data_IF_766206314562
#
_entry.id   IF_766206314562
#
_cell.length_a   1.000
_cell.length_b   1.000
_cell.length_c   1.000
_cell.angle_alpha   90.00
_cell.angle_beta   90.00
_cell.angle_gamma   90.00
#
_symmetry.space_group_name_H-M   'P 1'
#
loop_
_entity.id
_entity.type
_entity.pdbx_description
1 polymer ?
#
# COMPACT_ATOMS: atom_id res chain seq x y z
N UNK A 1 -17.97 -3.86 -8.00
CA UNK A 1 -17.29 -3.78 -6.93
C UNK A 1 -15.79 -4.51 -6.92
N UNK A 2 -14.68 -4.37 -7.38
CA UNK A 2 -13.58 -5.77 -6.78
C UNK A 2 -13.43 -5.60 -5.00
N UNK A 3 -13.45 -6.67 -4.65
CA UNK A 3 -12.82 -7.15 -3.34
C UNK A 3 -11.77 -7.93 -3.13
N UNK A 4 -11.05 -8.08 -2.26
CA UNK A 4 -9.88 -8.76 -2.14
C UNK A 4 -8.67 -8.28 -3.49
N UNK A 5 -8.21 -6.79 -2.90
CA UNK A 5 -7.35 -6.39 -3.78
C UNK A 5 -6.13 -5.80 -3.60
N UNK A 6 -4.67 -6.67 -4.13
CA UNK A 6 -3.41 -5.43 -3.66
C UNK A 6 -3.39 -4.62 -4.81
N UNK A 7 -3.04 -3.12 -4.24
CA UNK A 7 -2.78 -2.05 -5.34
C UNK A 7 -1.53 -1.16 -4.56
N UNK A 8 -1.80 -0.44 -5.95
CA UNK A 8 -0.26 0.84 -5.65
C UNK A 8 -1.12 2.33 -6.03
N UNK A 9 -0.72 3.05 -5.07
CA UNK A 9 -0.97 4.57 -5.70
C UNK A 9 0.42 4.90 -5.52
N UNK A 10 0.42 6.22 -6.77
CA UNK A 10 1.10 6.72 -6.84
C UNK A 10 1.55 8.05 -6.70
N UNK A 11 2.15 9.51 -6.32
CA UNK A 11 2.29 10.32 -6.66
C UNK A 11 2.74 11.02 -7.45
N UNK A 12 1.78 11.45 -8.66
CA UNK A 12 2.89 12.17 -9.82
C UNK A 12 2.87 12.88 -10.20
N UNK A 13 3.87 13.35 -8.68
CA UNK A 13 5.17 14.83 -9.12
C UNK A 13 5.89 14.07 -8.62
N UNK A 14 5.95 13.30 -7.53
CA UNK A 14 7.01 12.75 -7.16
C UNK A 14 8.01 11.40 -7.58
N UNK A 15 6.48 10.72 -8.03
CA UNK A 15 6.82 9.23 -8.54
C UNK A 15 6.70 8.32 -7.30
N UNK A 16 6.42 8.94 -6.36
CA UNK A 16 6.89 7.67 -4.58
C UNK A 16 5.24 7.52 -4.86
N UNK A 17 5.37 5.93 -4.23
CA UNK A 17 4.36 5.02 -4.19
C UNK A 17 4.29 4.16 -3.19
N UNK A 18 2.82 3.57 -2.96
CA UNK A 18 2.22 3.30 -1.49
C UNK A 18 1.58 1.85 -2.07
N UNK A 19 1.85 0.64 -1.17
CA UNK A 19 1.34 -0.59 -1.36
C UNK A 19 0.67 -0.97 -0.65
N UNK A 20 -0.50 -1.16 -0.94
CA UNK A 20 -1.88 -1.45 0.30
C UNK A 20 -2.48 -2.79 -0.48
N UNK A 21 -3.28 -3.43 0.69
CA UNK A 21 -4.71 -4.64 0.67
C UNK A 21 -5.69 -4.07 0.90
N UNK A 22 -6.26 -4.24 0.30
CA UNK A 22 -8.06 -4.78 1.04
C UNK A 22 -8.94 -5.97 1.15
N UNK A 23 -9.50 -6.24 1.70
CA UNK A 23 -10.35 -7.28 1.99
C UNK A 23 -11.98 -7.04 1.05
N UNK A 24 -12.10 -5.56 1.31
CA UNK A 24 -13.03 -4.79 1.31
C UNK A 24 -13.18 -4.21 -0.16
N UNK A 25 -14.16 -3.06 -1.09
CA UNK A 25 -14.38 -3.40 -2.18
C UNK A 25 -13.20 -2.30 -2.39
N UNK A 26 -12.90 -2.25 -3.34
CA UNK A 26 -11.65 -1.54 -3.98
C UNK A 26 -12.00 -0.07 -4.14
N UNK A 27 -13.01 0.32 -4.31
CA UNK A 27 -13.30 1.78 -4.85
C UNK A 27 -13.27 2.66 -3.52
N UNK A 28 -13.83 2.06 -2.47
CA UNK A 28 -14.23 2.73 -1.16
C UNK A 28 -12.95 2.69 -0.42
N UNK A 29 -12.24 1.85 -0.52
CA UNK A 29 -10.38 2.04 0.12
C UNK A 29 -9.84 3.05 -0.70
N UNK A 30 -10.45 3.56 -1.95
CA UNK A 30 -9.53 4.39 -2.35
C UNK A 30 -10.57 5.90 -1.95
N UNK A 31 -11.34 6.19 -1.81
CA UNK A 31 -12.28 7.31 -1.50
C UNK A 31 -11.25 7.12 -0.28
N UNK A 32 -11.49 6.27 0.88
CA UNK A 32 -10.80 6.79 2.16
C UNK A 32 -9.21 7.30 2.58
N UNK A 33 -8.56 7.19 1.39
CA UNK A 33 -7.45 7.54 1.15
C UNK A 33 -7.40 8.89 0.87
N UNK A 34 -8.93 8.72 -0.14
CA UNK A 34 -8.38 10.39 -0.97
C UNK A 34 -9.08 11.44 -0.21
N UNK A 35 -9.74 11.19 0.72
CA UNK A 35 -10.45 11.86 2.16
C UNK A 35 -9.36 12.00 3.34
N UNK A 36 -8.49 11.16 3.34
CA UNK A 36 -7.32 11.58 4.14
C UNK A 36 -6.20 12.20 3.74
N UNK A 37 -6.09 12.42 2.20
CA UNK A 37 -5.39 12.93 1.96
C UNK A 37 -5.37 14.77 1.75
N UNK A 38 -6.57 15.11 1.51
CA UNK A 38 -7.60 16.07 1.42
C UNK A 38 -7.59 16.64 2.86
N UNK A 39 -7.67 15.97 4.10
CA UNK A 39 -8.08 16.63 4.99
C UNK A 39 -6.38 16.55 5.86
N UNK A 40 -5.33 16.42 5.24
CA UNK A 40 -3.49 16.05 5.40
C UNK A 40 -3.66 14.59 6.82
N UNK A 41 -4.26 13.82 6.65
CA UNK A 41 -4.30 12.93 8.24
C UNK A 41 -3.11 12.31 7.94
N UNK A 42 -2.29 12.56 9.16
CA UNK A 42 -0.70 11.66 9.15
C UNK A 42 -0.71 10.26 9.03
N UNK A 43 -1.83 9.62 9.42
CA UNK A 43 -1.98 8.36 9.62
C UNK A 43 -2.29 7.91 8.65
N UNK A 44 -2.65 8.54 7.30
CA UNK A 44 -3.36 7.82 6.03
C UNK A 44 -1.53 8.28 5.23
N UNK A 45 -1.46 7.02 4.11
CA UNK A 45 0.11 6.89 3.00
C UNK A 45 0.27 8.52 2.56
N UNK A 46 -0.97 8.76 1.82
CA UNK A 46 -1.10 9.96 1.11
C UNK A 46 -1.77 11.34 1.71
N UNK A 47 -2.07 11.41 2.89
CA UNK A 47 -2.13 12.25 3.53
C UNK A 47 -0.68 12.57 4.84
N UNK A 48 0.17 11.85 4.68
CA UNK A 48 1.66 12.08 5.61
C UNK A 48 2.65 12.37 4.15
N UNK A 49 2.48 12.09 3.47
CA UNK A 49 3.62 11.59 1.92
C UNK A 49 3.08 13.47 1.47
N UNK A 50 1.50 14.16 1.81
CA UNK A 50 1.05 15.36 1.41
C UNK A 50 1.80 16.26 2.63
N UNK A 51 2.11 16.06 3.56
CA UNK A 51 2.29 17.27 4.61
C UNK A 51 4.30 17.27 4.62
N UNK A 52 4.47 16.13 4.61
CA UNK A 52 6.23 15.82 4.24
C UNK A 52 6.67 16.38 2.76
N UNK A 53 6.30 15.67 1.62
CA UNK A 53 6.81 16.33 0.64
C UNK A 53 6.60 17.37 -0.32
N UNK A 54 5.36 17.37 0.01
CA UNK A 54 4.39 18.50 -1.02
C UNK A 54 4.61 19.98 0.21
N UNK A 55 5.06 20.00 1.35
CA UNK A 55 4.61 20.85 2.26
C UNK A 55 3.14 21.32 2.29
N UNK A 56 1.78 20.10 2.11
CA UNK A 56 0.84 20.55 2.53
C UNK A 56 -0.21 20.93 1.49
N UNK A 57 0.90 21.15 0.65
CA UNK A 57 -0.07 21.58 -1.19
C UNK A 57 -0.64 20.22 -1.69
N UNK A 58 -1.69 20.55 -2.81
CA UNK A 58 -2.23 19.16 -2.83
C UNK A 58 -1.34 18.54 -4.21
N UNK A 59 -1.55 17.27 -4.77
CA UNK A 59 -1.56 16.36 -5.54
C UNK A 59 -1.98 15.39 -6.21
N UNK A 60 -2.01 15.61 -7.42
CA UNK A 60 -2.69 14.36 -8.31
C UNK A 60 -2.03 12.60 -8.13
N UNK A 61 -3.21 12.11 -7.74
CA UNK A 61 -2.37 10.73 -7.11
C UNK A 61 -2.85 9.65 -8.68
N UNK A 62 -2.29 8.77 -8.78
CA UNK A 62 -2.67 7.65 -9.70
C UNK A 62 -2.81 6.06 -8.80
N UNK A 63 -3.46 5.66 -9.56
CA UNK A 63 -4.20 3.92 -8.91
C UNK A 63 -3.57 2.69 -9.47
N UNK A 64 -3.03 1.84 -9.65
CA UNK A 64 -3.07 0.58 -9.99
C UNK A 64 -3.68 -0.46 -9.16
N UNK A 65 -4.23 -1.05 -9.83
CA UNK A 65 -4.49 -2.44 -9.14
C UNK A 65 -3.01 -3.44 -9.27
N UNK A 66 -2.70 -4.30 -8.45
CA UNK A 66 -1.24 -4.90 -8.70
C UNK A 66 -1.82 -6.48 -8.97
N UNK A 67 -2.86 -7.22 -7.50
CA UNK A 67 -3.37 -8.12 -8.11
C UNK A 67 -4.43 -8.46 -7.49
N UNK A 68 -5.29 -9.57 -7.36
CA UNK A 68 -6.68 -10.39 -6.63
C UNK A 68 -6.45 -10.92 -6.52
N UNK A 69 -6.57 -11.14 -4.72
CA UNK A 69 -6.68 -12.36 -3.76
C UNK A 69 -7.70 -12.37 -3.06
N UNK A 70 -8.52 -13.12 -2.87
CA UNK A 70 -9.46 -13.25 -2.09
C UNK A 70 -8.99 -14.01 -0.60
N UNK A 71 -7.93 -14.21 -0.37
CA UNK A 71 -7.83 -15.26 0.47
C UNK A 71 -6.92 -14.33 1.31
N UNK A 72 -7.59 -13.80 2.81
CA UNK A 72 -6.98 -12.72 3.60
C UNK A 72 -5.38 -13.20 3.86
N UNK A 73 -4.88 -13.59 4.42
CA UNK A 73 -3.42 -14.49 4.61
C UNK A 73 -2.54 -14.11 3.04
N UNK A 74 -2.97 -15.07 1.90
CA UNK A 74 -1.86 -14.99 0.58
C UNK A 74 -2.22 -13.27 0.22
N UNK A 75 -3.39 -12.44 0.40
CA UNK A 75 -2.86 -11.11 -0.04
C UNK A 75 -2.33 -10.21 0.76
N UNK A 76 -2.20 -10.39 2.38
CA UNK A 76 -1.38 -10.12 2.99
C UNK A 76 0.15 -10.20 2.46
N UNK A 77 0.52 -11.66 2.31
CA UNK A 77 1.72 -11.89 1.91
C UNK A 77 2.48 -11.37 0.42
N UNK A 78 1.22 -11.41 -0.67
CA UNK A 78 1.24 -10.42 -1.86
C UNK A 78 1.60 -9.19 -1.42
N UNK A 79 0.66 -8.42 -0.59
CA UNK A 79 1.32 -7.22 0.13
C UNK A 79 2.64 -6.36 0.42
N UNK A 80 2.78 -7.74 1.44
CA UNK A 80 4.43 -7.54 1.71
C UNK A 80 5.86 -7.74 0.76
N UNK A 81 4.94 -8.84 -0.59
CA UNK A 81 6.38 -9.06 -1.08
C UNK A 81 6.06 -7.82 -2.22
N UNK A 82 5.37 -7.36 -2.38
CA UNK A 82 5.32 -6.06 -3.60
C UNK A 82 6.11 -4.74 -2.62
N UNK A 83 5.83 -4.29 -1.47
CA UNK A 83 6.48 -3.24 -0.74
C UNK A 83 7.88 -3.90 -0.74
N UNK A 84 8.22 -5.34 -0.39
CA UNK A 84 9.82 -5.08 -0.32
C UNK A 84 10.61 -5.66 -1.74
N UNK A 85 9.89 -5.54 -2.55
CA UNK A 85 10.17 -5.54 -4.16
C UNK A 85 10.15 -4.25 -4.91
N UNK A 86 9.41 -2.92 -4.14
CA UNK A 86 9.32 -1.94 -4.87
C UNK A 86 10.31 -1.18 -4.22
N UNK A 87 10.45 -1.59 -2.80
CA UNK A 87 10.75 -0.45 -1.69
C UNK A 87 9.56 1.09 -1.97
N UNK A 88 8.66 0.98 -1.54
CA UNK A 88 7.32 1.93 -1.68
C UNK A 88 7.92 3.29 -0.71
N UNK A 89 7.84 4.38 -1.35
CA UNK A 89 8.65 5.45 -0.47
C UNK A 89 7.46 5.83 0.80
N UNK A 90 6.41 5.60 0.64
CA UNK A 90 4.88 6.15 1.19
C UNK A 90 5.00 4.91 1.96
N UNK A 91 4.60 3.95 2.23
CA UNK A 91 4.94 2.86 2.88
C UNK A 91 5.61 3.25 4.30
N UNK A 92 5.24 3.27 5.52
CA UNK A 92 5.94 3.26 6.54
C UNK A 92 7.58 2.05 6.41
N UNK A 93 8.06 2.61 7.68
CA UNK A 93 9.13 1.30 7.86
C UNK A 93 8.54 0.08 8.52
N UNK A 94 7.39 0.55 9.38
CA UNK A 94 7.17 -0.45 10.25
C UNK A 94 6.11 -1.73 9.18
N UNK A 95 5.56 -1.05 8.05
CA UNK A 95 4.81 -2.06 7.10
C UNK A 95 5.70 -2.23 6.38
N UNK A 96 7.41 -2.24 6.44
CA UNK A 96 8.54 -2.86 5.69
C UNK A 96 9.01 -4.04 6.24
N UNK A 97 7.64 -5.11 6.38
CA UNK A 97 7.54 -6.42 7.35
C UNK A 97 9.16 -7.01 6.54
N UNK A 98 10.04 -7.58 6.72
CA UNK A 98 10.56 -8.17 5.99
C UNK A 98 10.38 -9.13 5.74
N UNK A 99 9.73 -9.74 4.86
CA UNK A 99 9.09 -11.18 4.39
C UNK A 99 9.90 -12.31 5.08
N UNK A 100 11.03 -12.61 4.91
CA UNK A 100 11.63 -13.32 5.17
C UNK A 100 11.23 -13.82 6.55
N UNK A 101 10.93 -12.88 7.45
CA UNK A 101 10.21 -13.56 8.83
C UNK A 101 9.17 -14.35 9.18
N UNK A 102 7.75 -14.09 7.90
CA UNK A 102 6.68 -14.10 7.84
C UNK A 102 6.51 -15.92 7.14
N UNK A 103 7.87 -15.65 5.74
CA UNK A 103 7.84 -16.75 5.16
C UNK A 103 8.58 -17.93 5.73
N UNK A 104 9.68 -17.69 6.64
CA UNK A 104 10.43 -18.38 7.26
C UNK A 104 10.11 -19.70 7.36
N UNK A 105 8.78 -20.17 7.83
CA UNK A 105 8.01 -21.11 8.48
C UNK A 105 7.53 -21.99 7.54
N UNK A 106 7.51 -21.26 6.07
CA UNK A 106 7.21 -21.81 4.80
C UNK A 106 8.67 -22.12 4.01
N UNK A 107 9.81 -21.65 4.39
CA UNK A 107 10.64 -22.02 3.37
C UNK A 107 11.60 -23.50 4.13
N UNK A 108 10.79 -23.65 5.38
CA UNK A 108 11.00 -25.15 6.26
C UNK A 108 10.79 -26.06 5.65
N UNK A 109 9.73 -26.15 4.82
CA UNK A 109 8.86 -27.85 4.30
C UNK A 109 9.70 -28.19 2.92
N UNK A 110 11.65 -27.46 2.63
CA UNK A 110 12.23 -28.48 1.64
C UNK A 110 13.25 -29.04 2.69
N UNK A 111 13.51 -29.40 3.54
CA UNK A 111 14.85 -30.43 4.29
C UNK A 111 13.89 -32.03 4.67
#
# INVERSE_FOLDING_TARGET
>A
MSSGTVYLIFCKVSGDEYVGETGGPFGVRIEEHLVGKSKLKPNTPPGAHRMQEHNGEDFEVGVTTLTHESKTSARKTLEAFWINSKYPKMNRKEECLVITRDLAPYLRLNQ
#
